data_IF_471314330387
#
_entry.id   IF_471314330387
#
_cell.length_a   1.000
_cell.length_b   1.000
_cell.length_c   1.000
_cell.angle_alpha   90.00
_cell.angle_beta   90.00
_cell.angle_gamma   90.00
#
_symmetry.space_group_name_H-M   'P 1'
#
loop_
_entity.id
_entity.type
_entity.pdbx_description
1 polymer ?
#
# COMPACT_ATOMS: atom_id res chain seq x y z
N UNK A 1 -8.09 -15.65 -7.70
CA UNK A 1 -8.79 -14.90 -8.74
C UNK A 1 -8.91 -15.63 -10.13
N UNK A 2 -10.14 -15.15 -10.79
CA UNK A 2 -10.50 -15.20 -12.31
C UNK A 2 -9.01 -14.20 -12.94
N UNK A 3 -9.26 -14.37 -14.43
CA UNK A 3 -8.52 -13.46 -15.27
C UNK A 3 -9.08 -12.06 -15.11
N UNK A 4 -10.13 -11.83 -15.14
CA UNK A 4 -11.09 -10.30 -15.27
C UNK A 4 -10.60 -9.78 -13.74
N UNK A 5 -10.86 -10.30 -12.78
CA UNK A 5 -10.59 -10.01 -11.66
C UNK A 5 -9.36 -9.47 -11.33
N UNK A 6 -8.60 -10.34 -11.94
CA UNK A 6 -7.15 -10.33 -11.82
C UNK A 6 -6.59 -9.16 -12.47
N UNK A 7 -6.84 -8.76 -13.69
CA UNK A 7 -6.71 -7.30 -14.66
C UNK A 7 -7.49 -6.33 -13.82
N UNK A 8 -8.61 -6.39 -13.13
CA UNK A 8 -9.30 -4.69 -12.83
C UNK A 8 -8.14 -4.85 -11.42
N UNK A 9 -7.46 -5.85 -10.22
CA UNK A 9 -6.87 -5.39 -9.58
C UNK A 9 -5.43 -5.07 -9.85
N UNK A 10 -5.07 -5.14 -11.07
CA UNK A 10 -3.81 -4.68 -10.99
C UNK A 10 -3.53 -3.60 -11.64
N UNK A 11 -5.32 -2.98 -12.37
CA UNK A 11 -5.47 -1.79 -12.65
C UNK A 11 -5.59 -1.01 -11.98
N UNK A 12 -6.00 -1.35 -11.02
CA UNK A 12 -6.49 -0.40 -9.56
C UNK A 12 -5.12 -0.13 -8.82
N UNK A 13 -4.27 -1.54 -8.51
CA UNK A 13 -2.87 -1.15 -8.01
C UNK A 13 -1.91 -0.05 -8.45
N UNK A 14 -2.07 -0.37 -10.16
CA UNK A 14 -0.99 0.54 -10.65
C UNK A 14 -1.35 1.96 -10.62
N UNK A 15 -2.92 2.40 -10.62
CA UNK A 15 -3.55 4.00 -10.29
C UNK A 15 -3.18 4.03 -8.49
N UNK A 16 -2.89 3.49 -7.93
CA UNK A 16 -2.46 3.70 -6.33
C UNK A 16 -0.96 4.08 -6.74
N UNK A 17 -0.55 3.12 -7.60
CA UNK A 17 1.78 3.08 -6.84
C UNK A 17 1.54 4.61 -8.17
N UNK A 18 0.98 5.03 -9.39
CA UNK A 18 0.90 6.72 -9.66
C UNK A 18 0.91 7.66 -9.39
N UNK A 19 -0.59 7.29 -8.33
CA UNK A 19 -0.70 8.43 -7.46
C UNK A 19 0.05 8.70 -6.31
N UNK A 20 0.85 7.82 -5.94
CA UNK A 20 1.62 7.56 -4.76
C UNK A 20 2.95 8.23 -5.35
N UNK A 21 3.29 8.10 -6.50
CA UNK A 21 4.34 8.32 -7.16
C UNK A 21 4.65 10.22 -7.37
N UNK A 22 2.88 10.61 -7.99
CA UNK A 22 2.99 11.95 -8.28
C UNK A 22 3.15 12.89 -6.56
N UNK A 23 2.53 11.99 -5.51
CA UNK A 23 2.78 12.78 -4.02
C UNK A 23 3.74 12.98 -3.99
N UNK A 24 4.94 11.59 -4.18
CA UNK A 24 5.63 11.87 -3.52
C UNK A 24 6.69 12.75 -4.48
N UNK A 25 6.28 13.31 -5.67
CA UNK A 25 7.10 13.98 -6.61
C UNK A 25 6.57 15.41 -6.35
N UNK A 26 5.70 15.87 -5.97
CA UNK A 26 5.34 16.98 -5.61
C UNK A 26 5.77 17.58 -3.67
N UNK A 27 5.31 16.31 -3.27
CA UNK A 27 6.27 16.88 -1.68
C UNK A 27 7.66 16.30 -1.02
N UNK A 28 8.17 14.81 -1.77
CA UNK A 28 9.52 14.71 -1.35
C UNK A 28 9.40 13.45 -0.38
N UNK A 29 7.84 13.40 0.19
CA UNK A 29 7.78 12.49 1.22
C UNK A 29 7.25 10.65 0.59
N UNK A 30 7.78 9.90 1.90
CA UNK A 30 7.69 8.96 1.48
C UNK A 30 6.38 8.22 1.60
N UNK A 31 5.94 7.58 0.43
CA UNK A 31 4.11 7.22 0.30
C UNK A 31 4.06 5.49 0.47
N UNK A 32 2.76 5.20 1.37
CA UNK A 32 2.87 3.72 1.17
C UNK A 32 1.51 3.44 0.66
N UNK A 33 1.43 2.88 -0.47
CA UNK A 33 0.20 1.88 -0.69
C UNK A 33 -0.47 0.69 0.10
N UNK A 34 -1.48 0.76 0.75
CA UNK A 34 -1.87 0.42 1.97
C UNK A 34 -3.18 -0.24 1.11
N UNK A 35 -3.76 -1.53 1.80
CA UNK A 35 -5.02 -2.01 2.16
C UNK A 35 -6.02 -1.51 2.88
N UNK A 36 -7.21 -0.59 2.50
CA UNK A 36 -7.65 -0.11 3.03
C UNK A 36 -9.12 -1.20 4.07
N UNK A 37 -8.27 -1.97 4.85
CA UNK A 37 -9.15 -2.73 5.66
C UNK A 37 -9.96 -3.75 4.51
N UNK A 38 -11.41 -3.99 5.13
CA UNK A 38 -11.54 -4.79 4.70
C UNK A 38 -12.70 -5.16 3.22
N UNK A 39 -12.35 -4.20 2.86
CA UNK A 39 -13.26 -3.58 1.42
C UNK A 39 -12.44 -3.88 0.09
N UNK A 40 -11.49 -4.11 0.34
CA UNK A 40 -10.18 -4.36 -0.91
C UNK A 40 -9.47 -3.03 -1.78
N UNK A 41 -10.22 -1.76 -1.06
CA UNK A 41 -9.85 -0.29 -1.77
C UNK A 41 -8.11 -0.25 -1.05
N UNK A 42 -7.79 0.59 -2.12
CA UNK A 42 -6.63 1.06 -1.47
C UNK A 42 -6.21 2.20 -0.87
N UNK A 43 -5.32 2.76 0.08
CA UNK A 43 -5.28 4.19 0.39
C UNK A 43 -3.33 4.29 0.35
N UNK A 44 -3.58 5.66 0.31
CA UNK A 44 -2.02 6.06 -0.18
C UNK A 44 -1.86 6.84 1.05
N UNK A 45 -0.81 6.41 2.17
CA UNK A 45 -0.67 6.90 3.44
C UNK A 45 1.03 7.42 3.42
N UNK A 46 1.34 8.35 3.85
CA UNK A 46 2.99 8.92 4.28
C UNK A 46 2.79 8.63 6.12
N UNK A 47 4.30 8.99 6.25
CA UNK A 47 4.62 9.32 7.54
C UNK A 47 3.70 10.07 9.00
N UNK A 48 3.53 10.77 8.23
CA UNK A 48 3.07 11.94 8.94
C UNK A 48 1.81 12.13 9.44
N UNK A 49 1.19 11.66 8.40
CA UNK A 49 -0.59 11.09 8.53
C UNK A 49 -0.75 9.91 9.20
N UNK A 50 0.00 8.96 9.24
CA UNK A 50 -0.05 7.77 9.85
C UNK A 50 0.03 8.11 11.06
N UNK A 51 1.27 9.11 12.21
CA UNK A 51 1.56 9.35 13.45
C UNK A 51 0.42 10.11 13.41
N UNK A 52 -0.31 10.99 12.66
CA UNK A 52 -1.86 11.90 13.46
C UNK A 52 -2.76 10.91 13.18
N UNK A 53 -2.96 9.99 12.48
CA UNK A 53 -4.54 9.20 12.68
C UNK A 53 -4.02 8.34 13.72
N UNK A 54 -2.55 7.87 14.31
CA UNK A 54 -2.31 7.44 15.14
C UNK A 54 -2.57 8.01 16.51
N UNK A 55 -2.28 9.29 16.64
CA UNK A 55 -2.54 10.17 18.05
C UNK A 55 -4.38 10.47 18.07
N UNK A 56 -4.96 10.29 16.80
CA UNK A 56 -6.65 10.52 17.23
C UNK A 56 -6.92 9.10 17.29
N UNK A 57 -6.28 7.88 17.84
CA UNK A 57 -6.97 6.86 17.77
C UNK A 57 -7.61 6.04 16.99
N UNK A 58 -7.71 6.64 15.72
CA UNK A 58 -7.85 5.82 14.27
C UNK A 58 -7.01 4.41 13.56
N UNK A 59 -5.48 4.59 14.55
CA UNK A 59 -4.92 3.30 14.35
C UNK A 59 -4.31 3.02 16.13
N UNK A 60 -4.50 1.33 16.24
CA UNK A 60 -3.97 1.26 17.35
C UNK A 60 -2.89 1.55 17.81
N UNK A 61 -2.88 1.88 19.11
CA UNK A 61 -1.25 1.87 19.83
C UNK A 61 -0.34 1.33 19.48
N UNK A 62 -0.40 0.29 19.19
CA UNK A 62 0.35 -0.91 18.65
C UNK A 62 1.21 -1.15 17.48
N UNK A 63 0.13 0.04 16.54
CA UNK A 63 1.08 0.02 15.10
C UNK A 63 2.41 0.96 15.15
N UNK A 64 3.25 0.84 14.15
CA UNK A 64 4.31 0.76 14.11
C UNK A 64 4.76 1.72 12.50
N UNK A 65 5.12 2.48 12.17
CA UNK A 65 6.07 3.04 10.97
C UNK A 65 6.66 1.59 10.33
N UNK A 66 6.77 0.77 10.98
CA UNK A 66 7.63 -0.47 10.20
C UNK A 66 6.28 -1.52 9.81
N UNK A 67 5.26 -1.14 10.51
CA UNK A 67 4.69 -2.25 10.05
C UNK A 67 3.41 -1.33 8.68
N UNK A 68 4.26 -0.19 8.55
CA UNK A 68 3.36 0.17 6.75
C UNK A 68 4.61 0.12 5.52
N UNK A 69 5.72 -0.36 5.98
CA UNK A 69 6.81 -1.02 5.52
C UNK A 69 6.80 -2.44 4.67
N UNK A 70 6.50 -3.23 5.76
CA UNK A 70 6.42 -4.27 5.74
C UNK A 70 4.87 -4.88 5.35
N UNK A 71 3.83 -3.85 5.27
CA UNK A 71 2.79 -4.19 5.12
C UNK A 71 2.00 -3.77 3.67
N UNK A 72 2.44 -2.69 3.01
CA UNK A 72 2.90 -1.96 2.11
C UNK A 72 2.31 -3.29 0.65
N UNK A 73 1.83 -2.62 -0.47
CA UNK A 73 2.17 -3.42 -1.58
C UNK A 73 3.06 -3.04 -1.99
N UNK A 74 3.06 -1.44 -1.85
CA UNK A 74 4.03 -0.60 -2.80
C UNK A 74 4.83 0.86 -1.88
N UNK A 75 5.72 1.28 -1.89
CA UNK A 75 6.12 2.43 -1.59
C UNK A 75 7.08 2.62 -2.36
N UNK A 76 7.26 4.40 -2.51
CA UNK A 76 7.91 5.76 -2.83
C UNK A 76 9.49 5.50 -2.46
N UNK A 77 10.39 5.93 -3.09
CA UNK A 77 11.67 6.14 -2.28
C UNK A 77 11.78 7.53 -1.89
N UNK A 78 12.80 7.70 -0.34
CA UNK A 78 13.14 8.58 0.03
C UNK A 78 13.56 9.31 -0.52
N UNK A 79 13.34 10.99 -0.10
CA UNK A 79 14.01 12.01 -0.97
C UNK A 79 14.98 12.13 -1.74
N UNK A 80 15.95 11.59 -1.11
CA UNK A 80 17.53 11.12 -2.02
C UNK A 80 17.50 10.03 -2.95
N UNK A 81 16.23 9.28 -2.81
CA UNK A 81 16.15 8.38 -4.03
C UNK A 81 16.61 6.64 -3.33
N UNK A 82 16.75 6.66 -1.86
CA UNK A 82 17.19 5.54 -1.07
C UNK A 82 16.13 4.86 -1.29
N UNK A 83 16.30 3.39 -0.81
CA UNK A 83 14.95 2.86 -0.25
C UNK A 83 14.17 2.13 -1.41
N UNK A 84 14.55 2.76 -2.86
CA UNK A 84 13.64 2.46 -3.69
C UNK A 84 13.43 1.08 -3.54
N UNK A 85 12.03 0.41 -3.75
CA UNK A 85 11.81 -1.39 -3.89
C UNK A 85 12.47 -2.19 -4.88
N UNK A 86 13.92 -2.62 -4.77
CA UNK A 86 14.13 -3.57 -5.95
C UNK A 86 13.16 -4.48 -6.90
N UNK A 87 13.31 -4.88 -7.88
CA UNK A 87 12.02 -4.67 -9.32
C UNK A 87 11.35 -6.41 -8.43
N UNK A 88 12.38 -6.93 -8.49
CA UNK A 88 12.17 -8.86 -7.26
C UNK A 88 11.24 -8.71 -6.49
N UNK A 89 11.14 -7.13 -5.68
CA UNK A 89 10.41 -7.33 -4.32
C UNK A 89 9.42 -6.57 -4.99
N UNK A 90 9.30 -5.91 -5.64
CA UNK A 90 7.81 -5.45 -6.03
C UNK A 90 6.92 -6.69 -6.90
N UNK A 91 7.45 -7.20 -7.56
CA UNK A 91 6.76 -8.54 -7.96
C UNK A 91 6.04 -9.05 -6.90
N UNK A 92 7.09 -9.35 -5.93
CA UNK A 92 6.67 -10.22 -4.76
C UNK A 92 5.23 -9.89 -4.08
N UNK A 93 5.44 -8.48 -3.83
CA UNK A 93 4.58 -7.12 -2.87
C UNK A 93 2.97 -7.31 -4.13
N UNK A 94 2.71 -7.49 -5.15
CA UNK A 94 1.87 -7.36 -6.11
C UNK A 94 1.68 -8.72 -6.45
N UNK A 95 2.17 -9.58 -5.69
CA UNK A 95 1.76 -11.52 -5.45
C UNK A 95 0.60 -11.26 -4.13
N UNK A 96 2.02 -10.46 -3.92
CA UNK A 96 1.10 -10.12 -1.76
C UNK A 96 -0.80 -9.95 -1.96
N UNK A 97 -0.26 -8.70 -2.78
CA UNK A 97 -2.02 -7.84 -2.71
C UNK A 97 -2.96 -9.07 -3.78
N UNK A 98 -2.47 -9.60 -4.22
CA UNK A 98 -3.54 -10.57 -4.92
C UNK A 98 -4.35 -11.67 -3.99
N UNK A 99 -3.03 -12.12 -2.99
CA UNK A 99 -3.45 -13.37 -2.68
C UNK A 99 -4.17 -12.50 -1.03
N UNK A 100 -3.75 -11.14 -0.77
CA UNK A 100 -4.59 -10.37 -0.03
C UNK A 100 -6.07 -10.33 0.14
N UNK A 101 -6.31 -10.19 -1.99
CA UNK A 101 -7.99 -9.83 -2.35
C UNK A 101 -8.57 -11.14 -2.26
N UNK A 102 -7.55 -12.38 -2.91
CA UNK A 102 -8.05 -13.66 -2.55
C UNK A 102 -9.03 -14.09 -1.00
N UNK A 103 -7.65 -13.74 -0.23
CA UNK A 103 -8.22 -13.47 1.44
C UNK A 103 -9.56 -13.51 1.83
N UNK A 104 -9.81 -11.84 1.45
CA UNK A 104 -11.11 -11.06 1.72
C UNK A 104 -12.28 -11.82 1.11
N UNK A 105 -11.89 -12.85 -0.17
CA UNK A 105 -12.92 -13.14 -0.73
C UNK A 105 -13.88 -14.62 0.45
N UNK A 106 -12.71 -15.10 1.00
CA UNK A 106 -12.79 -16.24 1.64
C UNK A 106 -13.70 -16.12 3.13
N UNK A 107 -13.01 -14.85 3.45
CA UNK A 107 -13.62 -14.10 4.95
C UNK A 107 -15.22 -13.86 5.00
N UNK A 108 -16.00 -13.42 3.31
CA UNK A 108 -16.85 -13.24 3.06
C UNK A 108 -18.21 -14.62 2.67
N UNK A 109 -17.40 -15.33 2.87
CA UNK A 109 -17.90 -16.70 2.43
C UNK A 109 -18.59 -17.07 3.87
#
# INVERSE_FOLDING_TARGET
MNIIKKLRASIRLNEAVVQADKAHEETGERYYVMPNGKSGKLIIMDRFNFRKLKQKGYLSRSTFVNDLERECFYCTPYKNGSGALPELIVKLKRKEYFTYLDSLKKRKK
#
